data_IF_672227917010
#
_entry.id   IF_672227917010
#
_cell.length_a   1.000
_cell.length_b   1.000
_cell.length_c   1.000
_cell.angle_alpha   90.00
_cell.angle_beta   90.00
_cell.angle_gamma   90.00
#
_symmetry.space_group_name_H-M   'P 1'
#
loop_
_entity.id
_entity.type
_entity.pdbx_description
1 polymer ?
#
# COMPACT_ATOMS: atom_id res chain seq x y z
N UNK A 1 1.86 -6.11 -19.52
CA UNK A 1 2.00 -5.59 -17.45
C UNK A 1 0.68 -5.50 -17.46
N UNK A 2 0.09 -5.70 -16.22
CA UNK A 2 -0.86 -5.41 -15.60
C UNK A 2 -0.80 -5.06 -14.30
N UNK A 3 -1.81 -4.12 -13.59
CA UNK A 3 -1.57 -3.59 -12.64
C UNK A 3 -2.55 -4.06 -11.82
N UNK A 4 -2.47 -4.20 -10.67
CA UNK A 4 -4.24 -5.00 -9.94
C UNK A 4 -4.35 -4.06 -8.55
N UNK A 5 -5.58 -3.51 -8.26
CA UNK A 5 -6.15 -2.79 -7.65
C UNK A 5 -6.78 -3.60 -6.48
N UNK A 6 -6.48 -3.37 -5.07
CA UNK A 6 -7.01 -3.83 -3.97
C UNK A 6 -7.94 -3.46 -3.22
N UNK A 7 -9.24 -3.31 -3.06
CA UNK A 7 -9.93 -2.89 -1.75
C UNK A 7 -9.40 -3.41 -0.28
N UNK A 8 -9.08 -2.92 0.80
CA UNK A 8 -8.94 -3.52 1.82
C UNK A 8 -8.99 -2.85 3.06
N UNK A 9 -8.94 -3.45 4.23
CA UNK A 9 -9.07 -2.51 5.14
C UNK A 9 -7.27 -1.96 6.22
N UNK A 10 -6.56 -2.81 5.47
CA UNK A 10 -5.29 -2.95 5.74
C UNK A 10 -4.54 -1.53 5.22
N UNK A 11 -2.96 -0.84 6.46
CA UNK A 11 -2.94 -0.02 4.92
C UNK A 11 -2.11 -0.45 3.88
N UNK A 12 -1.75 -1.34 3.69
CA UNK A 12 -1.20 -2.46 1.91
C UNK A 12 -2.26 -3.69 1.83
N UNK A 13 -2.45 -4.02 0.76
CA UNK A 13 -3.02 -5.20 0.03
C UNK A 13 -2.78 -6.45 1.13
N UNK A 14 -0.99 -6.38 1.26
CA UNK A 14 -0.73 -7.96 1.63
C UNK A 14 -0.59 -7.80 3.37
N UNK A 15 -1.52 -6.84 4.31
CA UNK A 15 -1.53 -6.37 5.44
C UNK A 15 -2.44 -7.68 6.03
N UNK A 16 -1.81 -7.80 7.04
CA UNK A 16 -2.53 -8.71 7.58
C UNK A 16 -3.91 -7.75 8.78
N UNK A 17 -4.70 -7.75 8.57
CA UNK A 17 -6.25 -6.85 9.50
C UNK A 17 -6.36 -7.89 10.08
N UNK A 18 -7.12 -6.99 11.57
CA UNK A 18 -7.53 -8.10 12.75
C UNK A 18 -9.39 -8.02 11.89
N UNK A 19 -9.33 -7.53 11.14
CA UNK A 19 -11.01 -7.54 10.53
C UNK A 19 -11.00 -7.35 8.96
N UNK A 20 -10.31 -8.37 8.64
CA UNK A 20 -10.12 -8.58 6.72
C UNK A 20 -11.99 -8.51 6.37
N UNK A 21 -12.19 -8.63 5.11
CA UNK A 21 -13.32 -8.11 4.24
C UNK A 21 -13.56 -9.83 4.41
N UNK A 22 -14.99 -9.69 4.92
CA UNK A 22 -15.45 -11.63 5.00
C UNK A 22 -16.09 -11.80 3.16
N UNK A 23 -15.50 -12.81 2.54
CA UNK A 23 -16.82 -13.80 1.56
C UNK A 23 -18.04 -13.05 2.25
N UNK A 24 -18.96 -13.37 3.23
CA UNK A 24 -20.35 -12.72 3.37
C UNK A 24 -20.64 -11.72 3.47
N UNK A 25 -19.59 -10.50 3.58
CA UNK A 25 -19.80 -9.34 3.43
C UNK A 25 -19.77 -8.73 1.85
N UNK A 26 -19.07 -9.48 1.47
CA UNK A 26 -18.59 -9.09 0.04
C UNK A 26 -20.13 -9.63 -0.80
N UNK A 27 -20.76 -10.87 -0.50
CA UNK A 27 -21.88 -11.58 -0.91
C UNK A 27 -23.68 -10.56 -0.71
N UNK A 28 -23.49 -10.21 0.88
CA UNK A 28 -24.53 -9.23 1.09
C UNK A 28 -24.28 -7.98 -0.11
N UNK A 29 -23.38 -7.44 0.06
CA UNK A 29 -23.00 -6.29 -0.87
C UNK A 29 -23.71 -6.37 -1.97
N UNK A 30 -23.05 -8.00 -3.14
CA UNK A 30 -23.33 -7.53 -4.70
C UNK A 30 -25.02 -7.93 -4.67
N UNK A 31 -25.53 -8.73 -3.44
CA UNK A 31 -26.96 -8.88 -3.17
C UNK A 31 -27.75 -7.73 -3.27
N UNK A 32 -27.00 -6.24 -2.68
CA UNK A 32 -28.29 -5.24 -2.83
C UNK A 32 -27.75 -4.59 -3.87
N UNK A 33 -26.49 -4.74 -4.74
CA UNK A 33 -25.80 -3.93 -5.74
C UNK A 33 -26.58 -4.31 -7.00
N UNK A 34 -27.76 -3.99 -7.77
CA UNK A 34 -28.47 -4.20 -8.87
C UNK A 34 -27.33 -4.01 -10.53
N UNK A 35 -26.01 -3.47 -9.84
CA UNK A 35 -24.58 -3.53 -11.28
C UNK A 35 -24.14 -4.64 -11.36
N UNK A 36 -23.91 -5.49 -10.15
CA UNK A 36 -23.16 -6.47 -9.64
C UNK A 36 -23.31 -7.62 -9.46
N UNK A 37 -22.86 -8.93 -10.37
CA UNK A 37 -23.73 -9.96 -10.63
C UNK A 37 -22.49 -11.15 -9.98
N UNK A 38 -22.76 -12.21 -9.05
CA UNK A 38 -21.88 -13.09 -9.04
C UNK A 38 -22.02 -14.33 -10.26
N UNK A 39 -20.70 -14.59 -10.86
CA UNK A 39 -20.26 -15.41 -11.98
C UNK A 39 -19.64 -16.77 -11.13
N UNK A 40 -20.65 -17.39 -10.40
CA UNK A 40 -20.01 -18.53 -9.84
C UNK A 40 -19.38 -19.55 -10.40
N UNK A 41 -19.23 -19.80 -11.83
CA UNK A 41 -18.22 -20.27 -12.93
C UNK A 41 -16.86 -19.64 -12.96
N UNK A 42 -16.62 -18.50 -12.86
CA UNK A 42 -15.06 -18.20 -12.80
C UNK A 42 -14.75 -18.64 -11.46
N UNK A 43 -15.29 -18.57 -10.70
CA UNK A 43 -14.28 -18.66 -9.06
C UNK A 43 -15.18 -17.94 -7.92
N UNK A 44 -15.24 -18.56 -6.58
CA UNK A 44 -15.82 -17.79 -5.39
C UNK A 44 -15.97 -16.63 -5.05
N UNK A 45 -16.70 -15.77 -4.98
CA UNK A 45 -16.87 -14.42 -4.33
C UNK A 45 -16.27 -13.28 -5.76
N UNK A 46 -16.23 -13.91 -7.06
CA UNK A 46 -15.98 -13.65 -8.36
C UNK A 46 -17.39 -12.37 -8.87
N UNK A 47 -17.58 -11.40 -9.24
CA UNK A 47 -18.51 -10.56 -9.31
C UNK A 47 -18.70 -9.74 -11.00
N UNK A 48 -19.14 -9.96 -12.15
CA UNK A 48 -18.97 -8.85 -12.74
C UNK A 48 -19.84 -7.50 -12.83
N UNK A 49 -19.36 -6.71 -12.97
CA UNK A 49 -19.86 -5.30 -12.80
C UNK A 49 -20.70 -4.77 -14.33
N UNK A 50 -21.81 -3.99 -14.88
CA UNK A 50 -22.97 -4.11 -15.69
C UNK A 50 -22.63 -2.65 -16.35
N UNK A 51 -22.10 -1.48 -15.13
CA UNK A 51 -21.51 0.01 -15.03
C UNK A 51 -21.13 0.48 -16.52
N UNK A 52 -20.79 1.54 -16.31
CA UNK A 52 -20.47 2.57 -17.56
C UNK A 52 -19.09 1.71 -18.04
N UNK A 53 -18.27 1.17 -18.26
CA UNK A 53 -17.04 0.54 -17.84
C UNK A 53 -16.24 0.62 -19.15
N UNK A 54 -15.32 0.86 -20.16
CA UNK A 54 -14.45 0.95 -21.07
C UNK A 54 -14.07 -0.82 -21.50
N UNK A 55 -14.08 -1.43 -20.54
CA UNK A 55 -13.73 -2.88 -20.05
C UNK A 55 -14.70 -3.60 -21.07
N UNK A 56 -14.14 -4.63 -21.57
CA UNK A 56 -15.36 -5.73 -21.40
C UNK A 56 -15.66 -7.14 -20.32
N UNK A 57 -16.61 -6.61 -19.97
CA UNK A 57 -16.59 -7.60 -18.80
C UNK A 57 -16.01 -7.09 -17.40
N UNK A 58 -15.99 -6.04 -16.86
CA UNK A 58 -15.35 -5.09 -15.52
C UNK A 58 -15.85 -6.08 -14.48
N UNK A 59 -15.08 -6.37 -13.29
CA UNK A 59 -14.89 -7.58 -12.50
C UNK A 59 -14.16 -7.17 -11.28
N UNK A 60 -14.84 -7.43 -9.78
CA UNK A 60 -14.18 -7.47 -8.80
C UNK A 60 -14.18 -8.89 -8.01
N UNK A 61 -13.25 -9.55 -7.80
CA UNK A 61 -13.42 -10.73 -7.27
C UNK A 61 -12.57 -10.59 -5.64
N UNK A 62 -13.01 -11.61 -5.36
CA UNK A 62 -12.36 -11.90 -3.91
C UNK A 62 -11.65 -12.75 -3.36
N UNK A 63 -10.28 -12.28 -2.34
CA UNK A 63 -9.55 -13.26 -2.18
C UNK A 63 -8.66 -12.66 -0.91
N UNK A 64 -8.19 -13.67 0.07
CA UNK A 64 -7.68 -13.35 1.00
C UNK A 64 -8.35 -12.28 2.35
N UNK A 65 -9.21 -12.19 1.98
CA UNK A 65 -9.93 -10.74 2.79
C UNK A 65 -10.09 -9.69 2.38
N UNK A 66 -9.45 -9.76 1.22
CA UNK A 66 -9.47 -8.82 -0.04
C UNK A 66 -10.26 -9.06 -1.39
N UNK A 67 -11.11 -7.65 -1.82
CA UNK A 67 -11.17 -7.87 -3.19
C UNK A 67 -10.32 -6.91 -3.89
N UNK A 68 -10.24 -7.45 -5.36
CA UNK A 68 -9.49 -6.74 -6.23
C UNK A 68 -10.10 -6.79 -7.81
N UNK A 69 -9.20 -5.96 -8.71
CA UNK A 69 -9.53 -5.94 -9.63
C UNK A 69 -8.38 -5.70 -10.42
N UNK A 70 -8.02 -6.24 -11.73
CA UNK A 70 -6.87 -6.03 -12.81
C UNK A 70 -7.08 -4.99 -14.06
N UNK A 71 -6.20 -4.23 -13.99
CA UNK A 71 -6.41 -3.00 -15.03
C UNK A 71 -7.72 -2.73 -15.20
N UNK A 72 -8.68 -2.43 -13.71
CA UNK A 72 -9.57 -0.90 -13.35
C UNK A 72 -9.62 -0.32 -14.64
N UNK A 73 -10.09 0.61 -15.29
CA UNK A 73 -10.34 1.81 -15.76
C UNK A 73 -10.46 2.61 -14.68
N UNK A 74 -11.11 3.56 -15.51
CA UNK A 74 -11.29 5.22 -13.68
C UNK A 74 -12.86 5.03 -13.64
N UNK A 75 -13.91 4.28 -14.56
CA UNK A 75 -15.43 4.10 -13.69
C UNK A 75 -15.37 2.50 -12.86
N UNK A 76 -14.41 1.90 -13.44
CA UNK A 76 -14.31 0.81 -12.67
C UNK A 76 -13.74 1.23 -11.01
N UNK A 77 -12.50 1.80 -11.12
CA UNK A 77 -11.99 2.61 -9.84
C UNK A 77 -13.23 3.46 -9.12
N UNK A 78 -13.78 4.43 -9.50
CA UNK A 78 -15.13 4.58 -8.93
C UNK A 78 -15.97 3.83 -8.22
N UNK A 79 -16.44 2.81 -8.84
CA UNK A 79 -16.78 1.92 -8.57
C UNK A 79 -16.58 0.87 -7.40
N UNK A 80 -15.07 0.71 -7.23
CA UNK A 80 -14.72 0.42 -6.32
C UNK A 80 -13.96 0.78 -4.82
N UNK A 81 -14.15 2.55 -5.41
CA UNK A 81 -13.88 3.18 -3.90
C UNK A 81 -15.06 3.76 -3.33
N UNK A 82 -16.93 3.56 -3.92
CA UNK A 82 -18.02 3.50 -3.65
C UNK A 82 -18.12 2.12 -2.72
N UNK A 83 -17.65 0.75 -3.31
CA UNK A 83 -18.05 -0.41 -2.53
C UNK A 83 -16.84 -0.40 -1.03
N UNK A 84 -15.62 0.17 -1.45
CA UNK A 84 -14.83 0.32 -0.34
C UNK A 84 -15.34 1.37 0.83
N UNK A 85 -15.86 2.46 0.44
CA UNK A 85 -16.61 3.24 1.38
C UNK A 85 -17.60 2.43 2.25
N UNK A 86 -18.56 1.84 1.62
CA UNK A 86 -19.98 1.25 2.13
C UNK A 86 -19.05 -0.42 3.19
N UNK A 87 -18.17 -0.77 3.02
CA UNK A 87 -17.22 -1.89 3.52
C UNK A 87 -16.26 -1.29 4.84
N UNK A 88 -16.18 -0.03 4.72
CA UNK A 88 -15.14 0.49 5.88
C UNK A 88 -13.67 -0.13 5.55
N UNK A 89 -13.52 0.35 3.97
CA UNK A 89 -11.99 0.01 3.66
C UNK A 89 -11.38 1.13 2.36
N UNK A 90 -10.15 0.51 1.96
CA UNK A 90 -9.86 1.69 1.16
C UNK A 90 -9.64 1.19 -0.24
N UNK A 91 -9.24 1.70 -1.43
CA UNK A 91 -8.62 1.02 -2.74
C UNK A 91 -7.45 1.58 -2.58
N UNK A 92 -6.63 0.01 -2.34
CA UNK A 92 -4.90 0.60 -2.54
C UNK A 92 -4.22 0.06 -3.85
N UNK A 93 -3.57 0.33 -4.66
CA UNK A 93 -2.74 -0.43 -5.71
C UNK A 93 -1.64 -1.06 -4.71
N UNK A 94 -1.05 -2.03 -5.71
CA UNK A 94 0.07 -2.63 -5.37
C UNK A 94 1.10 -1.81 -5.18
N UNK A 95 1.52 -0.86 -5.22
CA UNK A 95 2.86 0.12 -5.15
C UNK A 95 2.42 0.97 -3.85
N UNK A 96 1.40 0.84 -3.17
CA UNK A 96 0.73 1.38 -2.03
C UNK A 96 0.10 2.81 -2.11
N UNK A 97 -0.57 2.94 -3.43
CA UNK A 97 -1.13 4.22 -3.84
C UNK A 97 -2.29 4.52 -3.56
N UNK A 98 -3.13 5.20 -2.55
CA UNK A 98 -4.69 4.69 -2.41
C UNK A 98 -5.14 5.91 -3.43
N UNK A 99 -6.45 5.37 -3.94
CA UNK A 99 -7.73 5.76 -4.53
C UNK A 99 -8.79 6.58 -3.78
N UNK A 100 -9.46 7.33 -3.69
CA UNK A 100 -10.20 8.38 -3.32
C UNK A 100 -10.85 9.00 -4.35
N UNK A 101 -12.17 8.60 -3.53
CA UNK A 101 -13.99 9.10 -4.34
C UNK A 101 -13.30 10.50 -4.96
N UNK A 102 -13.87 10.20 -6.69
CA UNK A 102 -13.62 11.32 -7.69
C UNK A 102 -12.32 11.70 -8.24
N UNK A 103 -11.73 10.14 -8.04
CA UNK A 103 -10.49 9.80 -9.30
C UNK A 103 -9.63 10.38 -8.83
N UNK A 104 -9.29 11.22 -7.40
CA UNK A 104 -7.97 11.14 -6.96
C UNK A 104 -6.98 10.32 -6.26
N UNK A 105 -5.72 10.75 -6.80
CA UNK A 105 -4.78 9.38 -6.03
C UNK A 105 -4.00 9.97 -5.06
N UNK A 106 -4.12 9.87 -3.80
CA UNK A 106 -3.25 9.98 -3.05
C UNK A 106 -1.98 9.39 -2.39
N UNK A 107 -1.23 9.11 -3.40
CA UNK A 107 0.11 8.39 -3.07
C UNK A 107 0.77 8.99 -1.27
N UNK A 108 0.08 8.24 -0.63
CA UNK A 108 0.27 8.03 0.80
C UNK A 108 1.87 7.42 0.95
N UNK A 109 3.07 7.60 1.34
CA UNK A 109 4.55 7.03 1.50
C UNK A 109 4.59 6.12 1.82
N UNK A 110 4.82 4.65 1.20
CA UNK A 110 4.78 3.73 1.52
C UNK A 110 4.65 3.50 3.07
N UNK A 111 3.66 2.82 3.76
CA UNK A 111 3.63 1.77 4.85
C UNK A 111 4.88 1.30 4.75
N UNK A 112 5.81 1.13 6.19
CA UNK A 112 7.41 1.25 6.16
C UNK A 112 7.51 -0.43 5.74
N UNK A 113 8.73 -0.83 5.12
CA UNK A 113 10.00 -1.30 4.39
C UNK A 113 9.32 -3.45 5.32
N UNK A 114 9.10 -3.64 6.34
CA UNK A 114 8.82 -4.48 7.44
C UNK A 114 8.34 -5.70 6.41
N UNK A 115 7.68 -5.71 5.42
CA UNK A 115 6.51 -6.87 4.89
C UNK A 115 7.83 -7.18 3.61
N UNK A 116 8.73 -6.83 3.62
CA UNK A 116 10.02 -7.57 2.80
C UNK A 116 10.55 -8.61 3.35
N UNK A 117 10.81 -8.29 4.46
CA UNK A 117 11.60 -9.60 5.54
C UNK A 117 11.54 -10.23 6.76
N UNK A 118 10.17 -10.78 6.62
CA UNK A 118 9.27 -11.85 7.63
C UNK A 118 10.16 -12.97 7.27
N UNK A 119 10.87 -13.28 6.48
CA UNK A 119 11.74 -14.73 6.01
C UNK A 119 13.07 -15.22 7.11
N UNK A 120 13.24 -14.60 7.71
CA UNK A 120 14.84 -14.12 8.10
C UNK A 120 15.00 -13.47 9.56
N UNK A 121 13.73 -13.27 10.27
CA UNK A 121 14.37 -12.12 11.83
C UNK A 121 12.91 -12.78 12.53
N UNK A 122 12.68 -14.26 13.12
CA UNK A 122 12.32 -15.13 13.71
C UNK A 122 12.83 -15.07 15.19
N UNK A 123 13.92 -14.42 15.17
CA UNK A 123 14.58 -14.54 16.17
C UNK A 123 14.89 -13.19 17.60
N UNK A 124 14.61 -12.40 16.94
CA UNK A 124 14.81 -10.65 17.96
C UNK A 124 13.38 -10.17 18.05
N UNK A 125 12.39 -10.66 17.86
CA UNK A 125 11.18 -9.47 18.45
C UNK A 125 10.12 -10.49 19.68
N UNK A 126 11.14 -10.52 20.75
CA UNK A 126 10.49 -10.55 22.35
C UNK A 126 10.66 -9.46 22.90
N UNK A 127 11.83 -8.60 22.72
CA UNK A 127 12.27 -7.68 23.95
C UNK A 127 11.66 -6.19 22.88
N UNK A 128 11.49 -5.05 23.97
CA UNK A 128 10.80 -3.46 23.25
C UNK A 128 11.92 -3.41 22.50
N UNK A 129 12.15 -2.83 21.42
CA UNK A 129 12.71 -2.34 20.48
C UNK A 129 13.04 -0.84 21.54
N UNK A 130 14.51 -0.33 21.48
CA UNK A 130 14.83 0.60 22.06
C UNK A 130 15.17 1.55 20.91
N UNK A 131 14.46 3.06 21.51
CA UNK A 131 14.99 3.78 19.95
C UNK A 131 16.03 4.11 19.63
N UNK A 132 16.29 4.43 18.40
CA UNK A 132 17.41 4.15 17.62
C UNK A 132 17.76 6.07 17.92
N UNK A 133 19.20 5.96 18.19
CA UNK A 133 19.26 7.45 18.57
C UNK A 133 20.12 8.08 17.15
N UNK A 134 19.34 9.29 16.52
CA UNK A 134 19.74 9.76 15.18
C UNK A 134 20.87 10.20 15.39
N UNK A 135 21.48 10.70 16.74
CA UNK A 135 23.32 10.94 16.00
C UNK A 135 24.08 9.68 15.62
N UNK A 136 23.54 8.66 15.60
CA UNK A 136 24.39 7.41 15.05
C UNK A 136 24.13 6.77 13.66
N UNK A 137 22.84 7.80 12.88
CA UNK A 137 22.98 7.62 11.31
C UNK A 137 23.87 8.44 10.74
N UNK A 138 24.79 7.81 9.56
CA UNK A 138 25.84 8.66 8.89
C UNK A 138 25.49 9.78 8.05
N UNK A 139 23.90 9.83 8.17
CA UNK A 139 23.41 10.95 7.65
C UNK A 139 22.72 11.63 8.01
N UNK A 140 22.47 13.42 7.98
CA UNK A 140 21.54 14.17 8.41
C UNK A 140 20.08 14.49 7.32
N UNK A 141 19.14 15.15 8.27
CA UNK A 141 18.29 15.79 7.20
C UNK A 141 19.14 16.53 6.26
N UNK A 142 18.87 17.18 5.39
CA UNK A 142 19.72 17.85 4.06
C UNK A 142 20.31 17.10 3.81
N UNK A 143 21.15 15.92 3.87
CA UNK A 143 21.84 15.23 3.04
C UNK A 143 21.39 14.30 1.82
N UNK A 144 22.20 14.24 0.74
CA UNK A 144 21.98 13.03 -0.25
C UNK A 144 22.44 12.27 -0.22
N UNK A 145 21.78 11.25 0.13
CA UNK A 145 21.99 9.54 0.02
C UNK A 145 21.12 8.74 -0.82
N UNK A 146 21.80 7.64 -1.33
CA UNK A 146 21.39 6.62 -2.07
C UNK A 146 20.93 5.42 -1.87
N UNK A 147 19.30 5.36 -2.40
CA UNK A 147 19.13 3.87 -2.28
C UNK A 147 19.29 2.70 -2.58
N UNK A 148 19.02 1.67 -1.81
CA UNK A 148 19.22 0.32 -2.30
C UNK A 148 19.12 -0.26 -4.22
N UNK A 149 18.34 0.54 -4.64
CA UNK A 149 17.91 0.55 -5.83
C UNK A 149 19.28 1.59 -7.04
N UNK A 150 20.33 2.31 -6.11
CA UNK A 150 20.89 3.28 -6.67
C UNK A 150 20.52 4.54 -7.19
N UNK A 151 19.13 5.28 -6.63
CA UNK A 151 19.07 6.55 -7.01
C UNK A 151 19.05 7.49 -5.61
N UNK A 152 19.12 8.46 -5.97
CA UNK A 152 19.49 9.55 -5.12
C UNK A 152 18.48 10.19 -5.15
N UNK A 153 18.59 10.65 -3.58
CA UNK A 153 17.53 11.63 -2.54
C UNK A 153 17.90 12.39 -2.00
N UNK A 154 17.44 13.43 -1.41
CA UNK A 154 17.31 14.29 -0.21
C UNK A 154 16.91 14.10 0.76
N UNK A 155 17.41 13.60 1.96
CA UNK A 155 16.68 13.19 3.29
C UNK A 155 16.02 14.46 3.90
N UNK A 156 14.74 14.52 3.60
CA UNK A 156 13.77 15.83 4.45
C UNK A 156 13.15 15.48 5.93
N UNK A 157 12.89 14.73 6.55
CA UNK A 157 12.77 14.45 7.80
C UNK A 157 13.28 12.91 8.28
N UNK A 158 13.71 12.93 9.51
CA UNK A 158 14.42 12.22 10.54
C UNK A 158 13.46 11.87 11.77
N UNK A 159 12.53 11.26 11.98
CA UNK A 159 11.45 10.96 13.45
C UNK A 159 12.51 9.99 14.15
N UNK A 160 12.83 9.41 14.73
CA UNK A 160 13.45 8.43 15.22
C UNK A 160 12.28 7.94 16.72
N UNK A 161 11.13 8.65 16.84
CA UNK A 161 10.07 8.42 17.95
C UNK A 161 8.98 7.76 17.04
N UNK A 162 8.60 8.11 15.79
CA UNK A 162 7.58 7.58 15.01
C UNK A 162 7.74 6.08 15.44
N UNK A 163 6.38 5.56 14.65
CA UNK A 163 6.49 3.40 14.37
C UNK A 163 6.71 2.94 15.72
N UNK A 164 6.19 3.28 16.98
CA UNK A 164 6.79 2.83 17.93
C UNK A 164 7.80 2.42 18.35
N UNK A 165 8.61 3.71 17.96
CA UNK A 165 10.07 3.22 18.65
C UNK A 165 10.93 2.79 17.09
N UNK A 166 10.30 2.56 16.32
CA UNK A 166 11.67 2.05 14.92
C UNK A 166 11.92 3.58 14.05
N UNK A 167 11.19 4.62 14.57
CA UNK A 167 11.82 5.63 13.97
C UNK A 167 11.24 5.51 12.25
N UNK A 168 11.45 6.45 11.19
CA UNK A 168 11.07 6.77 10.22
C UNK A 168 11.91 8.01 9.51
N UNK A 169 12.36 7.82 8.35
CA UNK A 169 13.24 8.95 7.52
C UNK A 169 12.20 9.15 5.77
N UNK A 170 12.18 10.12 6.19
CA UNK A 170 11.74 10.83 4.87
C UNK A 170 12.48 11.23 3.54
N UNK A 171 12.87 10.91 2.25
CA UNK A 171 13.12 11.05 1.50
C UNK A 171 12.31 11.65 0.25
N UNK A 172 13.33 12.94 -0.04
CA UNK A 172 13.01 13.37 -1.58
C UNK A 172 13.55 13.13 -2.57
N UNK A 173 13.24 12.77 -3.83
CA UNK A 173 13.62 12.34 -5.11
C UNK A 173 13.65 13.65 -6.21
N UNK A 174 14.76 13.48 -6.82
CA UNK A 174 14.52 14.68 -7.79
C UNK A 174 13.51 14.63 -8.68
N UNK A 175 12.69 13.91 -8.61
CA UNK A 175 11.88 13.26 -9.82
C UNK A 175 9.89 14.11 -8.69
N UNK A 176 10.62 14.65 -7.58
CA UNK A 176 9.85 15.28 -6.52
C UNK A 176 8.73 14.11 -6.09
N UNK A 177 9.17 12.88 -6.05
CA UNK A 177 8.45 11.66 -5.15
C UNK A 177 9.21 11.59 -4.08
N UNK A 178 8.54 11.64 -2.94
CA UNK A 178 8.86 11.54 -1.43
C UNK A 178 8.71 9.70 -0.92
N UNK A 179 9.75 8.92 -0.65
CA UNK A 179 9.54 8.23 -0.37
C UNK A 179 9.66 8.22 1.23
N UNK A 180 9.37 7.26 2.36
CA UNK A 180 9.77 6.95 3.68
C UNK A 180 10.23 5.51 3.79
N UNK A 181 10.97 5.50 4.50
CA UNK A 181 12.23 4.67 5.30
C UNK A 181 12.26 4.41 6.83
N UNK A 182 12.51 2.94 7.04
CA UNK A 182 12.35 2.90 8.75
C UNK A 182 14.20 3.29 9.15
N UNK A 183 13.86 4.15 10.50
CA UNK A 183 15.16 3.75 10.77
C UNK A 183 16.35 2.62 10.82
N UNK A 184 15.30 1.75 11.50
CA UNK A 184 16.59 0.61 12.12
C UNK A 184 16.45 -0.10 10.55
N UNK A 185 15.82 -0.02 9.48
CA UNK A 185 16.20 -0.66 8.00
C UNK A 185 16.28 -0.36 7.08
N UNK A 186 17.32 1.16 7.02
CA UNK A 186 16.47 1.81 5.87
C UNK A 186 17.81 1.63 4.56
N UNK A 187 18.80 0.91 5.02
CA UNK A 187 19.66 0.58 3.59
C UNK A 187 20.35 1.46 2.83
N UNK A 188 20.24 2.94 3.43
CA UNK A 188 20.59 4.04 2.34
C UNK A 188 22.22 4.54 2.92
N UNK A 189 22.78 4.82 1.63
CA UNK A 189 24.59 5.49 1.53
C UNK A 189 24.13 6.64 1.90
N UNK A 190 25.15 7.36 2.37
CA UNK A 190 25.85 8.59 2.03
C UNK A 190 26.18 8.69 0.70
N UNK A 191 25.44 9.67 -0.04
CA UNK A 191 26.04 9.61 -1.71
C UNK A 191 27.21 10.71 -1.22
N UNK A 192 28.40 10.19 -1.72
CA UNK A 192 29.79 11.56 -1.74
C UNK A 192 29.26 11.86 -3.56
N UNK A 193 29.55 13.21 -3.52
CA UNK A 193 29.67 13.35 -4.67
C UNK A 193 31.45 13.62 -4.99
N UNK A 194 31.89 12.19 -5.62
CA UNK A 194 33.46 12.53 -6.27
C UNK A 194 33.44 13.50 -6.75
N UNK A 195 34.17 14.88 -6.08
CA UNK A 195 34.98 16.09 -7.03
C UNK A 195 36.41 15.52 -7.91
#
# INVERSE_FOLDING_TARGET
MGYDLYITRGASWCDETREPITLGQWEAYVASDPELRFQGEMGVGFAVWSGPSRLDGPWIAYSEGNLYSKNPDAQLIEKMTAVAALLGARVVGEEGETYLAGGEVRRTAPPSLWRRFKGRLSGVLSRGAEPVDPATLPFHVGDRVRDFLGRVAVVERIDTRAEHGLGVIDLRYENGTVSSFSVVAHGLEPFEERQ
#
